data_IF_860083813139
#
_entry.id   IF_860083813139
#
_cell.length_a   1.000
_cell.length_b   1.000
_cell.length_c   1.000
_cell.angle_alpha   90.00
_cell.angle_beta   90.00
_cell.angle_gamma   90.00
#
_symmetry.space_group_name_H-M   'P 1'
#
loop_
_entity.id
_entity.type
_entity.pdbx_description
1 polymer ?
#
# COMPACT_ATOMS: atom_id res chain seq x y z
N UNK A 1 18.12 19.87 7.50
CA UNK A 1 17.24 21.08 8.11
C UNK A 1 16.70 20.63 10.13
N UNK A 2 16.32 21.91 10.57
CA UNK A 2 16.21 21.62 12.31
C UNK A 2 15.46 22.11 12.41
N UNK A 3 14.21 22.04 12.97
CA UNK A 3 13.15 22.96 14.11
C UNK A 3 12.29 22.28 14.95
N UNK A 4 12.56 23.07 16.45
CA UNK A 4 11.86 23.19 17.68
C UNK A 4 10.05 22.98 17.22
N UNK A 5 10.13 21.73 17.93
CA UNK A 5 8.29 21.54 17.86
C UNK A 5 7.72 21.76 18.88
N UNK A 6 6.79 22.15 19.63
CA UNK A 6 5.94 22.15 20.43
C UNK A 6 4.88 21.05 20.78
N UNK A 7 5.51 20.30 21.73
CA UNK A 7 4.34 18.85 22.35
C UNK A 7 3.36 19.98 23.37
N UNK A 8 2.04 19.66 22.69
CA UNK A 8 0.71 19.95 23.48
C UNK A 8 0.91 19.46 24.80
N UNK A 9 -0.37 19.83 25.72
CA UNK A 9 -0.35 19.37 26.72
C UNK A 9 -1.35 17.32 26.70
N UNK A 10 -1.66 17.49 25.11
CA UNK A 10 -2.55 15.85 24.75
C UNK A 10 -1.46 14.93 24.32
N UNK A 11 -0.50 15.72 23.77
CA UNK A 11 0.49 14.80 23.24
C UNK A 11 0.34 14.99 21.76
N UNK A 12 -0.11 15.98 21.45
CA UNK A 12 -0.04 16.35 19.73
C UNK A 12 1.33 17.12 19.62
N UNK A 13 1.86 17.11 18.01
CA UNK A 13 2.94 17.60 17.63
C UNK A 13 2.35 18.28 16.24
N UNK A 14 2.50 19.55 15.96
CA UNK A 14 2.34 20.24 14.39
C UNK A 14 3.34 19.99 13.96
N UNK A 15 3.45 19.60 12.86
CA UNK A 15 4.08 19.63 12.02
C UNK A 15 4.27 20.98 10.29
N UNK A 16 5.31 21.69 10.49
CA UNK A 16 4.99 23.21 9.69
C UNK A 16 4.64 22.46 8.15
N UNK A 17 4.79 23.57 7.64
CA UNK A 17 4.08 23.01 6.33
C UNK A 17 5.26 23.08 5.52
N UNK A 18 6.07 23.47 5.56
CA UNK A 18 7.44 23.56 5.16
C UNK A 18 7.84 22.08 5.39
N UNK A 19 8.27 21.33 6.06
CA UNK A 19 8.65 19.97 6.50
C UNK A 19 7.72 19.19 6.19
N UNK A 20 6.09 19.20 6.49
CA UNK A 20 5.30 18.03 5.38
C UNK A 20 5.59 17.82 3.76
N UNK A 21 5.79 18.98 3.14
CA UNK A 21 5.93 19.48 1.78
C UNK A 21 7.45 18.72 1.51
N UNK A 22 8.52 18.67 2.45
CA UNK A 22 9.64 17.56 2.15
C UNK A 22 9.33 16.53 2.03
N UNK A 23 8.80 16.22 3.13
CA UNK A 23 8.49 14.68 3.01
C UNK A 23 7.40 14.01 2.39
N UNK A 24 6.61 14.70 1.57
CA UNK A 24 5.85 14.48 0.75
C UNK A 24 4.22 14.15 1.61
N UNK A 25 4.57 14.38 2.50
CA UNK A 25 3.22 14.25 3.61
C UNK A 25 1.71 15.23 3.26
N UNK A 26 0.60 14.64 3.46
CA UNK A 26 -0.18 15.27 3.21
C UNK A 26 -0.92 15.78 4.64
N UNK A 27 -2.72 15.84 4.28
CA UNK A 27 -3.47 15.66 5.76
C UNK A 27 -3.86 14.41 5.64
N UNK A 28 -3.72 13.98 7.18
CA UNK A 28 -3.90 12.59 7.38
C UNK A 28 -3.46 11.63 6.81
N UNK A 29 -2.36 11.38 6.10
CA UNK A 29 -1.24 10.58 6.17
C UNK A 29 -0.96 10.21 7.34
N UNK A 30 -1.42 8.69 7.66
CA UNK A 30 -0.44 8.15 8.96
C UNK A 30 0.92 7.71 9.20
N UNK A 31 1.17 8.14 10.23
CA UNK A 31 2.96 7.92 10.54
C UNK A 31 3.00 6.31 11.41
N UNK A 32 3.68 5.91 11.00
CA UNK A 32 4.66 5.10 11.92
C UNK A 32 5.67 5.55 12.89
N UNK A 33 5.43 5.53 14.41
CA UNK A 33 5.98 5.88 15.23
C UNK A 33 7.31 4.95 16.34
N UNK A 34 8.41 4.97 15.51
CA UNK A 34 9.25 4.01 16.38
C UNK A 34 10.11 4.76 17.59
N UNK A 35 10.53 4.24 18.16
CA UNK A 35 11.59 4.53 19.10
C UNK A 35 12.79 3.74 18.64
N UNK A 36 13.83 4.35 18.36
CA UNK A 36 15.10 3.81 18.28
C UNK A 36 16.19 4.65 19.37
N UNK A 37 17.78 4.19 19.71
CA UNK A 37 18.56 4.73 20.40
C UNK A 37 18.78 6.16 20.32
N UNK A 38 18.43 6.52 19.04
CA UNK A 38 18.53 8.43 18.55
C UNK A 38 17.16 9.00 18.93
N UNK A 39 15.82 8.29 18.58
CA UNK A 39 15.32 9.02 19.76
C UNK A 39 13.63 8.41 18.51
N UNK A 40 13.23 9.66 18.75
CA UNK A 40 11.65 9.08 18.01
C UNK A 40 11.73 9.16 16.73
N UNK A 41 11.72 8.34 15.42
CA UNK A 41 11.52 8.42 14.40
C UNK A 41 9.92 7.95 13.47
N UNK A 42 10.01 9.56 13.06
CA UNK A 42 8.34 8.88 12.34
C UNK A 42 8.26 8.75 10.83
N UNK A 43 7.86 7.80 10.49
CA UNK A 43 8.04 7.26 8.63
C UNK A 43 6.29 7.28 8.48
N UNK A 44 6.52 7.94 6.91
CA UNK A 44 5.23 7.59 6.13
C UNK A 44 4.86 5.95 6.23
N UNK A 45 3.12 6.06 6.47
CA UNK A 45 2.67 4.91 6.32
C UNK A 45 1.14 5.08 5.38
N UNK A 46 0.65 3.83 4.80
CA UNK A 46 -0.17 3.71 4.12
C UNK A 46 -0.84 2.60 4.73
N UNK A 47 -2.09 2.95 4.89
CA UNK A 47 -2.95 1.77 5.65
C UNK A 47 -3.74 0.76 4.54
N UNK A 48 -3.65 -0.43 3.98
CA UNK A 48 -4.34 -0.61 3.12
C UNK A 48 -5.04 -2.29 3.84
N UNK A 49 -6.23 -1.98 3.19
CA UNK A 49 -7.30 -3.49 3.22
C UNK A 49 -6.55 -4.38 2.62
N UNK A 50 -6.24 -5.67 3.80
CA UNK A 50 -6.16 -7.25 3.71
C UNK A 50 -6.97 -7.83 3.53
N UNK A 51 -7.59 -8.90 2.62
CA UNK A 51 -8.17 -9.90 2.55
C UNK A 51 -7.39 -11.44 2.92
N UNK A 52 -8.28 -12.07 3.60
CA UNK A 52 -7.62 -13.25 4.32
C UNK A 52 -8.93 -14.49 3.63
N UNK A 53 -8.05 -14.97 2.89
CA UNK A 53 -8.60 -16.30 1.56
C UNK A 53 -8.75 -17.08 2.60
N UNK A 54 -9.95 -18.01 3.32
CA UNK A 54 -10.33 -19.71 3.48
C UNK A 54 -9.32 -20.18 2.16
N UNK A 55 -8.83 -21.44 2.45
CA UNK A 55 -8.65 -22.53 1.48
C UNK A 55 -9.85 -22.73 0.69
N UNK A 56 -11.03 -22.84 0.55
CA UNK A 56 -11.98 -22.90 -0.32
C UNK A 56 -12.08 -21.50 -1.34
N UNK A 57 -11.86 -20.68 -0.77
CA UNK A 57 -11.98 -19.19 -1.50
C UNK A 57 -10.35 -19.43 -2.38
N UNK A 58 -9.41 -20.13 -2.43
CA UNK A 58 -8.42 -20.33 -3.41
C UNK A 58 -8.54 -21.27 -3.98
N UNK A 59 -8.80 -22.31 -3.86
CA UNK A 59 -9.38 -23.47 -4.52
C UNK A 59 -10.33 -22.69 -5.87
N UNK A 60 -11.07 -21.95 -5.71
CA UNK A 60 -12.42 -21.61 -6.56
C UNK A 60 -11.54 -20.08 -7.33
N UNK A 61 -10.28 -19.24 -6.74
CA UNK A 61 -9.52 -18.70 -7.49
C UNK A 61 -8.92 -19.46 -8.51
N UNK A 62 -8.10 -20.88 -8.05
CA UNK A 62 -7.51 -21.86 -8.91
C UNK A 62 -8.24 -22.08 -9.99
N UNK A 63 -9.66 -22.65 -10.00
CA UNK A 63 -10.67 -23.23 -10.74
C UNK A 63 -10.85 -21.79 -11.73
N UNK A 64 -10.80 -20.66 -11.13
CA UNK A 64 -11.22 -19.51 -12.00
C UNK A 64 -10.18 -19.37 -12.71
N UNK A 65 -9.20 -19.41 -12.43
CA UNK A 65 -7.65 -19.16 -13.34
C UNK A 65 -7.30 -20.23 -14.73
N UNK A 66 -7.48 -21.18 -14.48
CA UNK A 66 -7.79 -22.41 -15.32
C UNK A 66 -8.59 -22.39 -16.16
N UNK A 67 -9.68 -21.71 -16.12
CA UNK A 67 -10.51 -21.34 -17.04
C UNK A 67 -10.36 -20.16 -17.94
N UNK A 68 -10.28 -19.12 -17.63
CA UNK A 68 -9.40 -18.32 -18.10
C UNK A 68 -7.62 -18.47 -19.37
N UNK A 69 -7.07 -19.33 -18.64
CA UNK A 69 -6.46 -19.86 -19.03
C UNK A 69 -6.73 -20.51 -20.75
N UNK A 70 -7.61 -21.29 -20.42
CA UNK A 70 -8.59 -21.64 -21.76
C UNK A 70 -8.57 -20.73 -22.88
N UNK A 71 -9.14 -19.69 -22.49
CA UNK A 71 -10.20 -18.68 -22.97
C UNK A 71 -8.43 -17.47 -23.92
N UNK A 72 -7.86 -17.40 -22.92
CA UNK A 72 -6.35 -17.02 -23.54
C UNK A 72 -5.62 -17.77 -24.63
N UNK A 73 -5.59 -19.05 -24.59
CA UNK A 73 -4.77 -19.75 -25.26
C UNK A 73 -5.70 -19.88 -26.65
N UNK A 74 -6.77 -19.91 -26.35
CA UNK A 74 -7.96 -19.88 -27.70
C UNK A 74 -7.70 -19.00 -28.65
N UNK A 75 -7.60 -17.32 -27.76
CA UNK A 75 -7.59 -16.00 -28.40
C UNK A 75 -6.13 -16.33 -28.64
N UNK A 76 -4.86 -16.68 -28.33
CA UNK A 76 -3.53 -16.31 -29.07
C UNK A 76 -3.16 -17.27 -30.26
N UNK A 77 -3.95 -18.10 -30.57
CA UNK A 77 -3.79 -19.32 -31.68
C UNK A 77 -3.88 -18.77 -33.31
N UNK A 78 -3.11 -18.13 -33.58
CA UNK A 78 -3.40 -17.37 -35.09
C UNK A 78 -4.38 -18.21 -35.59
N UNK A 79 -5.68 -17.63 -36.22
CA UNK A 79 -6.61 -18.04 -37.35
C UNK A 79 -6.00 -18.74 -38.26
N UNK A 80 -5.82 -19.60 -38.78
CA UNK A 80 -5.94 -20.68 -39.63
C UNK A 80 -6.30 -20.02 -41.06
N UNK A 81 -6.10 -19.55 -41.80
CA UNK A 81 -5.82 -19.11 -43.39
C UNK A 81 -6.60 -20.03 -44.04
N UNK A 82 -7.74 -20.60 -44.58
CA UNK A 82 -8.35 -21.86 -45.55
C UNK A 82 -7.90 -21.23 -46.48
N UNK A 83 -7.21 -22.38 -47.31
CA UNK A 83 -6.59 -21.77 -48.61
C UNK A 83 -7.62 -22.67 -49.40
#
# INVERSE_FOLDING_TARGET
MKATLTLTSRGVVTLPAKLRRALGLGADDQLIAEMTPEGLLLRPAVTLPIEIYSEKRIREFDEAEAELAKVLNRRSRPRKTAR
#
